data_IF_859396091513
#
_entry.id   IF_859396091513
#
_cell.length_a   1.000
_cell.length_b   1.000
_cell.length_c   1.000
_cell.angle_alpha   90.00
_cell.angle_beta   90.00
_cell.angle_gamma   90.00
#
_symmetry.space_group_name_H-M   'P 1'
#
loop_
_entity.id
_entity.type
_entity.pdbx_description
1 polymer ?
#
# COMPACT_ATOMS: atom_id res chain seq x y z
N UNK A 1 -9.12 14.24 16.21
CA UNK A 1 -8.16 14.26 17.54
C UNK A 1 -7.08 14.39 17.10
N UNK A 2 -6.17 15.21 18.39
CA UNK A 2 -4.83 15.98 18.16
C UNK A 2 -4.10 14.01 18.14
N UNK A 3 -2.89 14.40 16.97
CA UNK A 3 -2.05 12.76 16.83
C UNK A 3 -0.63 13.60 16.54
N UNK A 4 0.29 12.79 16.93
CA UNK A 4 1.65 13.44 16.61
C UNK A 4 1.74 12.34 15.94
N UNK A 5 2.51 12.46 14.73
CA UNK A 5 3.13 11.88 13.58
C UNK A 5 4.43 12.39 13.26
N UNK A 6 5.67 11.32 13.38
CA UNK A 6 7.26 11.66 13.21
C UNK A 6 6.84 10.25 11.91
N UNK A 7 8.04 10.88 10.96
CA UNK A 7 8.17 10.22 9.76
C UNK A 7 9.64 10.33 9.12
N UNK A 8 9.96 9.26 9.07
CA UNK A 8 11.60 9.45 8.42
C UNK A 8 11.84 8.73 7.06
N UNK A 9 12.89 9.04 6.02
CA UNK A 9 13.01 8.34 5.40
C UNK A 9 13.57 6.90 5.55
N UNK A 10 12.83 6.02 5.02
CA UNK A 10 13.42 4.73 6.03
C UNK A 10 15.19 4.34 5.60
N UNK A 11 15.37 4.76 3.73
CA UNK A 11 17.11 4.18 3.82
C UNK A 11 17.88 5.27 4.37
N UNK A 12 17.62 6.34 4.90
CA UNK A 12 18.34 7.31 5.74
C UNK A 12 18.58 6.92 7.44
N UNK A 13 17.77 6.03 8.00
CA UNK A 13 17.60 5.87 9.30
C UNK A 13 17.72 4.35 9.54
N UNK A 14 17.59 3.29 8.79
CA UNK A 14 17.79 2.50 8.24
C UNK A 14 16.89 1.38 9.22
N UNK A 15 16.20 1.46 9.32
CA UNK A 15 14.46 0.90 10.04
C UNK A 15 13.17 1.54 9.68
N UNK A 16 12.41 0.84 9.57
CA UNK A 16 11.16 0.70 9.35
C UNK A 16 10.27 1.21 10.28
N UNK A 17 8.86 1.87 10.15
CA UNK A 17 8.42 2.24 11.62
C UNK A 17 7.41 1.19 12.15
N UNK A 18 7.19 0.09 11.34
CA UNK A 18 6.29 -0.83 11.95
C UNK A 18 7.15 -2.20 12.76
N UNK A 19 8.33 -2.44 12.36
CA UNK A 19 9.75 -2.55 13.62
C UNK A 19 10.10 -1.64 14.26
N UNK A 20 10.23 -0.03 14.34
CA UNK A 20 10.01 0.53 15.66
C UNK A 20 9.24 0.16 16.41
N UNK A 21 7.50 -0.03 16.38
CA UNK A 21 6.33 -0.34 17.27
C UNK A 21 6.51 -1.48 17.88
N UNK A 22 7.03 -2.72 16.70
CA UNK A 22 7.21 -3.81 17.67
C UNK A 22 7.94 -4.17 18.75
N UNK A 23 8.94 -3.19 18.12
CA UNK A 23 10.34 -3.50 18.95
C UNK A 23 9.99 -2.63 20.12
N UNK A 24 9.23 -1.35 20.09
CA UNK A 24 8.75 -0.74 22.01
C UNK A 24 7.23 -1.49 22.53
N UNK A 25 6.87 -2.31 21.94
CA UNK A 25 6.04 -3.15 22.49
C UNK A 25 6.72 -4.23 22.89
N UNK A 26 7.28 -4.78 22.54
CA UNK A 26 7.61 -6.11 22.73
C UNK A 26 9.27 -6.42 23.98
N UNK A 27 9.84 -5.69 24.49
CA UNK A 27 10.54 -4.46 25.12
C UNK A 27 9.83 -4.01 26.51
N UNK A 28 10.77 -3.74 27.34
CA UNK A 28 10.40 -2.67 28.84
C UNK A 28 11.05 -1.34 28.71
N UNK A 29 10.35 -0.45 29.21
CA UNK A 29 9.11 -0.30 29.14
C UNK A 29 8.19 -0.48 28.48
N UNK A 30 7.29 -1.15 28.30
CA UNK A 30 5.88 -1.22 27.01
C UNK A 30 5.45 0.13 26.64
N UNK A 31 6.00 0.37 25.33
CA UNK A 31 5.36 1.43 24.88
C UNK A 31 4.28 1.28 23.84
N UNK A 32 2.89 1.43 23.63
CA UNK A 32 2.29 0.54 22.69
C UNK A 32 1.71 2.33 22.02
N UNK A 33 1.96 2.14 20.75
CA UNK A 33 1.89 2.97 19.91
C UNK A 33 1.45 2.48 18.19
N UNK A 34 1.17 3.44 17.13
CA UNK A 34 0.96 2.86 15.86
C UNK A 34 1.62 3.22 15.15
N UNK A 35 2.05 2.44 13.70
CA UNK A 35 2.64 2.58 12.56
C UNK A 35 2.53 4.04 11.88
N UNK A 36 2.90 5.05 11.37
CA UNK A 36 2.52 5.35 10.04
C UNK A 36 3.20 5.58 8.67
N UNK A 37 2.55 5.79 7.85
CA UNK A 37 3.60 5.61 6.35
C UNK A 37 3.30 7.50 5.60
N UNK A 38 4.06 7.66 4.87
CA UNK A 38 4.05 9.11 4.23
C UNK A 38 2.46 8.61 3.03
N UNK A 39 1.93 9.96 3.10
CA UNK A 39 0.18 9.98 2.78
C UNK A 39 0.43 9.80 1.04
N UNK A 40 1.91 10.46 0.66
CA UNK A 40 1.90 10.30 -0.89
C UNK A 40 3.59 9.78 -1.19
N UNK A 41 3.97 9.40 -0.54
CA UNK A 41 6.25 8.86 -0.38
C UNK A 41 6.18 7.49 0.01
N UNK A 42 6.19 6.78 -0.49
CA UNK A 42 6.68 5.28 -0.53
C UNK A 42 8.07 5.10 0.19
N UNK A 43 8.83 6.13 0.63
CA UNK A 43 10.12 5.87 0.70
C UNK A 43 9.70 6.52 2.56
N UNK A 44 8.66 7.55 3.07
CA UNK A 44 8.64 7.53 4.30
C UNK A 44 7.53 6.15 5.09
N UNK A 45 8.51 6.14 6.30
CA UNK A 45 7.77 5.35 6.72
C UNK A 45 7.65 6.11 8.72
N UNK A 46 6.94 5.84 9.53
CA UNK A 46 6.97 6.38 10.83
C UNK A 46 6.36 5.83 11.69
N UNK A 47 5.88 6.87 13.26
CA UNK A 47 5.04 6.31 13.79
C UNK A 47 4.29 7.55 14.45
N UNK A 48 2.70 7.23 14.83
CA UNK A 48 2.35 7.68 15.06
C UNK A 48 1.78 7.73 16.99
N UNK A 49 1.66 8.99 17.31
CA UNK A 49 1.52 8.63 19.18
C UNK A 49 0.24 9.81 18.95
N UNK A 50 -0.74 9.54 20.21
CA UNK A 50 -1.52 9.66 20.75
C UNK A 50 -1.75 10.61 22.18
N UNK A 51 -1.13 11.72 21.94
CA UNK A 51 -0.61 12.16 23.59
C UNK A 51 -1.70 12.10 24.30
N UNK A 52 -3.16 12.23 24.03
CA UNK A 52 -3.91 12.27 24.68
C UNK A 52 -4.55 10.98 25.32
N UNK A 53 -4.24 9.81 25.13
CA UNK A 53 -4.06 8.17 25.77
C UNK A 53 -2.69 8.70 27.40
N UNK A 54 -1.58 9.34 27.08
CA UNK A 54 -1.11 9.55 27.98
C UNK A 54 -1.44 9.72 29.74
N UNK A 55 -0.47 8.93 30.24
CA UNK A 55 -0.44 9.24 31.95
C UNK A 55 0.79 10.55 31.99
N UNK A 56 0.58 11.41 32.97
CA UNK A 56 1.78 12.43 32.83
C UNK A 56 3.10 12.05 33.38
N UNK A 57 4.24 11.80 32.86
CA UNK A 57 5.21 11.26 32.37
C UNK A 57 5.72 9.94 31.44
N UNK A 58 4.68 10.02 30.70
CA UNK A 58 4.59 8.77 29.79
C UNK A 58 5.33 9.58 28.39
N UNK A 59 5.23 10.98 28.67
CA UNK A 59 6.04 11.80 27.23
C UNK A 59 7.04 11.40 27.05
N UNK A 60 7.97 11.42 28.18
CA UNK A 60 9.32 11.47 28.10
C UNK A 60 9.75 10.06 28.26
N UNK A 61 9.13 8.83 28.50
CA UNK A 61 8.89 7.48 28.55
C UNK A 61 9.46 7.33 27.34
N UNK A 62 7.88 7.15 26.17
CA UNK A 62 7.89 7.34 24.62
C UNK A 62 9.12 8.20 23.91
N UNK A 63 9.17 9.67 24.26
CA UNK A 63 10.40 10.17 23.97
C UNK A 63 11.79 9.04 23.74
N UNK A 64 12.12 8.88 24.92
CA UNK A 64 13.40 8.62 25.31
C UNK A 64 13.75 7.37 24.51
N UNK A 65 12.41 6.14 24.24
CA UNK A 65 12.37 4.74 23.76
C UNK A 65 12.71 5.17 22.44
N UNK A 66 12.05 5.93 21.62
CA UNK A 66 11.50 6.52 20.32
C UNK A 66 13.05 6.54 19.91
N UNK A 67 13.88 7.84 20.57
CA UNK A 67 15.14 8.25 20.16
C UNK A 67 15.94 7.09 20.19
N UNK A 68 15.99 6.01 21.15
CA UNK A 68 16.95 5.02 21.51
C UNK A 68 16.84 3.74 20.03
N UNK A 69 15.17 3.75 19.60
CA UNK A 69 15.32 2.81 18.74
C UNK A 69 15.64 3.72 17.04
N UNK A 70 15.84 4.87 16.86
CA UNK A 70 16.15 5.26 15.79
C UNK A 70 17.46 5.86 15.80
N UNK A 71 18.23 6.32 16.55
CA UNK A 71 19.69 6.54 16.66
C UNK A 71 20.34 4.99 17.04
N UNK A 72 19.90 3.65 17.61
CA UNK A 72 20.26 2.51 17.65
C UNK A 72 20.50 2.12 16.06
N UNK A 73 19.34 2.30 15.12
CA UNK A 73 19.26 2.08 13.89
C UNK A 73 20.27 2.73 12.78
N UNK A 74 19.95 4.07 13.31
CA UNK A 74 21.47 5.02 12.11
C UNK A 74 22.61 4.60 11.64
N UNK A 75 22.93 4.56 10.54
CA UNK A 75 23.89 3.88 10.03
C UNK A 75 23.97 2.23 9.91
N UNK A 76 23.40 1.78 10.14
CA UNK A 76 22.97 0.49 9.64
C UNK A 76 22.28 -0.14 8.58
N UNK A 77 22.76 -0.22 7.41
CA UNK A 77 21.51 -0.56 6.36
C UNK A 77 20.17 -1.83 6.59
N UNK A 78 19.44 -0.70 6.39
CA UNK A 78 18.24 -1.60 6.48
C UNK A 78 18.11 -2.76 5.75
N UNK A 79 18.56 -3.99 6.10
CA UNK A 79 17.86 -5.06 5.07
C UNK A 79 16.22 -4.61 5.21
N UNK A 80 15.52 -4.82 3.96
CA UNK A 80 13.81 -4.93 4.28
C UNK A 80 14.15 -6.30 4.21
N UNK A 81 13.14 -7.09 5.23
CA UNK A 81 12.50 -8.36 5.29
C UNK A 81 12.14 -8.38 3.75
N UNK A 82 13.11 -9.12 2.74
CA UNK A 82 12.78 -9.57 1.72
C UNK A 82 11.59 -9.75 1.81
N UNK A 83 10.12 -8.55 0.59
CA UNK A 83 9.19 -9.08 0.20
C UNK A 83 8.55 -10.02 0.04
N UNK A 84 7.70 -10.46 0.41
CA UNK A 84 7.30 -11.90 0.07
C UNK A 84 7.21 -12.28 -1.65
N UNK A 85 8.02 -13.49 -1.51
CA UNK A 85 8.50 -13.73 -3.02
C UNK A 85 7.01 -13.83 -4.04
N UNK A 86 6.79 -12.91 -4.84
CA UNK A 86 5.52 -13.06 -6.16
C UNK A 86 4.90 -14.59 -6.42
N UNK A 87 3.44 -14.85 -5.51
CA UNK A 87 3.49 -16.11 -5.48
C UNK A 87 2.83 -16.62 -6.64
N UNK A 88 2.77 -15.62 -7.99
CA UNK A 88 2.47 -15.56 -9.18
C UNK A 88 3.13 -14.87 -9.93
N UNK A 89 2.76 -14.78 -11.43
CA UNK A 89 3.69 -13.74 -12.50
C UNK A 89 2.08 -13.56 -13.23
N UNK A 90 1.55 -12.26 -12.92
CA UNK A 90 0.71 -11.38 -13.31
C UNK A 90 0.74 -10.99 -14.45
N UNK A 91 1.68 -11.43 -15.64
CA UNK A 91 1.97 -10.36 -16.76
C UNK A 91 0.73 -11.06 -17.78
N UNK A 92 0.33 -10.21 -18.69
CA UNK A 92 -1.30 -10.62 -19.70
C UNK A 92 -1.78 -9.83 -19.48
N UNK A 93 -2.98 -10.36 -20.11
CA UNK A 93 -4.37 -9.16 -20.33
C UNK A 93 -5.44 -9.77 -19.02
N UNK A 94 -5.82 -9.52 -18.32
CA UNK A 94 -7.18 -9.40 -17.16
C UNK A 94 -8.22 -8.74 -17.93
N UNK A 95 -9.53 -9.19 -17.38
CA UNK A 95 -10.42 -9.05 -17.47
C UNK A 95 -11.48 -8.53 -16.27
N UNK A 96 -11.59 -7.67 -16.27
CA UNK A 96 -11.71 -6.75 -14.87
C UNK A 96 -13.35 -6.38 -14.97
N UNK A 97 -13.84 -6.97 -13.34
CA UNK A 97 -15.41 -6.52 -13.35
C UNK A 97 -15.37 -6.35 -11.96
N UNK A 98 -15.96 -4.54 -12.03
CA UNK A 98 -16.24 -3.82 -11.07
C UNK A 98 -17.81 -3.91 -10.90
N UNK A 99 -17.59 -3.97 -9.52
CA UNK A 99 -19.43 -3.87 -8.82
C UNK A 99 -19.47 -2.29 -8.09
N UNK A 100 -19.63 -0.92 -8.24
CA UNK A 100 -19.89 -0.11 -8.15
C UNK A 100 -21.28 -0.43 -7.04
N UNK A 101 -21.31 0.80 -6.06
CA UNK A 101 -22.80 0.68 -5.42
C UNK A 101 -24.06 0.94 -6.34
N UNK A 102 -24.02 1.51 -7.44
CA UNK A 102 -25.24 1.72 -8.60
C UNK A 102 -25.33 1.42 -9.53
N UNK A 103 -24.46 0.53 -10.16
CA UNK A 103 -23.82 0.03 -11.33
C UNK A 103 -22.75 -1.29 -10.95
N UNK A 104 -22.49 -1.71 -12.28
CA UNK A 104 -21.55 -2.49 -12.61
C UNK A 104 -20.70 -1.87 -13.97
N UNK A 105 -19.23 -2.04 -14.08
CA UNK A 105 -18.75 -2.05 -15.37
C UNK A 105 -17.50 -3.20 -15.81
N UNK A 106 -17.40 -3.08 -16.78
CA UNK A 106 -16.04 -4.11 -17.69
C UNK A 106 -14.90 -3.96 -17.94
N UNK A 107 -13.62 -3.83 -17.33
CA UNK A 107 -12.43 -3.23 -17.46
C UNK A 107 -11.47 -4.10 -17.97
N UNK A 108 -10.24 -3.36 -18.45
CA UNK A 108 -9.19 -4.90 -18.30
C UNK A 108 -7.88 -4.06 -18.22
N UNK A 109 -6.95 -5.25 -17.81
CA UNK A 109 -5.65 -4.34 -17.13
C UNK A 109 -4.95 -5.33 -18.46
N UNK A 110 -3.96 -4.90 -18.50
CA UNK A 110 -2.69 -5.17 -19.51
C UNK A 110 -1.22 -5.23 -18.12
N UNK A 111 -0.99 -6.20 -18.21
CA UNK A 111 0.40 -6.01 -17.27
C UNK A 111 1.27 -6.43 -17.32
N UNK A 112 2.38 -5.71 -17.21
CA UNK A 112 3.87 -6.65 -17.14
C UNK A 112 4.15 -6.72 -15.90
N UNK A 113 4.75 -7.88 -15.32
CA UNK A 113 5.00 -8.04 -14.19
C UNK A 113 6.78 -7.99 -14.31
N UNK A 114 7.77 -7.50 -13.15
CA UNK A 114 9.23 -7.28 -13.39
C UNK A 114 9.51 -7.69 -11.52
N UNK A 115 9.59 -8.53 -11.33
CA UNK A 115 10.03 -9.45 -9.72
C UNK A 115 8.55 -8.95 -8.94
N UNK A 116 8.72 -7.84 -8.05
CA UNK A 116 7.58 -7.30 -7.23
C UNK A 116 7.06 -6.49 -7.91
N UNK A 117 7.36 -6.06 -8.99
CA UNK A 117 6.82 -4.41 -9.46
C UNK A 117 6.34 -5.01 -10.77
N UNK A 118 4.67 -3.71 -10.88
CA UNK A 118 3.81 -4.31 -11.99
C UNK A 118 4.19 -2.86 -12.69
N UNK A 119 3.64 -2.86 -14.47
CA UNK A 119 3.39 -1.56 -14.95
C UNK A 119 2.24 -2.05 -16.15
N UNK A 120 1.53 -1.07 -16.69
CA UNK A 120 1.04 -1.35 -17.95
C UNK A 120 0.24 -0.45 -18.06
N UNK A 121 -1.32 -1.17 -18.54
CA UNK A 121 -1.97 -0.13 -18.74
C UNK A 121 -3.62 -0.96 -18.09
N UNK A 122 -4.16 0.06 -18.05
CA UNK A 122 -5.74 0.18 -17.51
C UNK A 122 -6.89 0.42 -18.51
N UNK A 123 -7.50 -0.27 -19.08
CA UNK A 123 -8.67 0.30 -20.04
C UNK A 123 -10.18 -0.07 -19.28
N UNK A 124 -10.68 1.42 -19.28
CA UNK A 124 -12.03 1.65 -18.41
C UNK A 124 -12.94 1.80 -19.82
N UNK A 125 -13.93 1.78 -19.51
CA UNK A 125 -15.22 2.22 -20.47
C UNK A 125 -14.73 3.14 -21.76
N UNK A 126 -14.36 4.04 -21.21
CA UNK A 126 -13.75 6.20 -22.05
C UNK A 126 -12.54 5.99 -22.18
N UNK A 127 -11.67 5.52 -21.39
CA UNK A 127 -10.39 6.00 -21.51
C UNK A 127 -9.27 4.75 -21.30
N UNK A 128 -8.39 5.08 -21.43
CA UNK A 128 -7.17 3.96 -21.32
C UNK A 128 -6.23 4.60 -20.49
N UNK A 129 -5.27 4.13 -19.47
CA UNK A 129 -4.03 5.29 -18.98
C UNK A 129 -3.34 3.90 -18.01
N UNK A 130 -1.94 4.52 -17.78
CA UNK A 130 -1.25 3.97 -17.35
C UNK A 130 -1.60 3.64 -15.58
N UNK A 131 -1.51 2.37 -15.45
CA UNK A 131 -1.04 1.51 -14.39
C UNK A 131 -0.23 1.34 -13.93
N UNK A 132 0.48 0.91 -12.40
CA UNK A 132 1.11 0.64 -11.50
C UNK A 132 0.93 0.36 -10.61
N UNK A 133 1.26 -0.86 -10.18
CA UNK A 133 1.61 -1.94 -9.00
C UNK A 133 3.09 -2.69 -8.37
N UNK A 134 2.08 -3.43 -7.36
CA UNK A 134 2.93 -4.27 -6.51
C UNK A 134 2.75 -5.49 -6.48
N UNK A 135 3.29 -6.79 -6.54
CA UNK A 135 2.82 -7.94 -5.58
C UNK A 135 3.73 -8.40 -4.71
N UNK A 136 2.93 -8.96 -3.46
CA UNK A 136 4.00 -9.20 -2.29
C UNK A 136 2.93 -10.37 -1.71
N UNK A 137 4.03 -12.01 -2.01
CA UNK A 137 3.14 -12.98 -2.09
C UNK A 137 2.00 -13.16 -2.99
N UNK A 138 0.75 -13.48 -2.53
CA UNK A 138 -0.39 -13.26 -2.90
C UNK A 138 -1.17 -11.94 -2.95
N UNK A 139 -0.69 -10.76 -2.12
CA UNK A 139 -1.43 -9.58 -2.01
C UNK A 139 -0.72 -8.79 -2.93
N UNK A 140 -1.97 -8.33 -3.73
CA UNK A 140 -2.21 -7.01 -5.12
C UNK A 140 -2.06 -5.65 -4.78
N UNK A 141 -1.24 -4.91 -5.33
CA UNK A 141 -1.84 -3.34 -5.24
C UNK A 141 -1.48 -3.09 -6.74
N UNK A 142 -3.03 -2.16 -7.17
CA UNK A 142 -2.73 -1.79 -9.08
C UNK A 142 -3.34 -0.33 -8.53
N UNK A 143 -2.93 0.61 -9.16
CA UNK A 143 -2.91 2.45 -9.40
C UNK A 143 -3.28 2.78 -10.74
N UNK A 144 -3.90 3.56 -10.65
CA UNK A 144 -4.12 3.63 -11.97
C UNK A 144 -4.75 4.94 -12.23
N UNK A 145 -4.27 6.09 -13.10
CA UNK A 145 -4.94 7.75 -12.52
C UNK A 145 -5.21 8.42 -14.07
N UNK A 146 -6.05 8.87 -13.91
CA UNK A 146 -6.74 10.35 -14.83
C UNK A 146 -6.16 11.16 -14.59
N UNK A 147 -4.92 11.39 -14.90
CA UNK A 147 -4.41 12.87 -14.69
C UNK A 147 -5.08 13.93 -15.66
N UNK A 148 -5.69 15.58 -14.60
CA UNK A 148 -6.80 16.55 -15.13
C UNK A 148 -6.85 16.76 -16.40
N UNK A 149 -7.90 16.41 -17.21
CA UNK A 149 -8.70 16.67 -18.33
C UNK A 149 -9.99 16.98 -18.42
N UNK A 150 -10.23 18.62 -18.38
CA UNK A 150 -11.34 19.30 -18.10
C UNK A 150 -12.15 19.46 -16.76
N UNK A 151 -10.85 19.06 -15.34
CA UNK A 151 -11.25 19.45 -14.49
C UNK A 151 -11.74 18.46 -13.47
N UNK A 152 -11.90 17.29 -14.14
CA UNK A 152 -11.84 15.78 -13.32
C UNK A 152 -10.47 14.80 -13.04
N UNK A 153 -10.27 14.97 -11.86
CA UNK A 153 -9.13 13.49 -11.83
C UNK A 153 -9.38 12.57 -11.36
N UNK A 154 -9.31 11.07 -11.41
CA UNK A 154 -10.13 9.68 -11.12
C UNK A 154 -8.86 9.19 -10.87
N UNK A 155 -8.84 8.91 -9.38
CA UNK A 155 -7.68 7.78 -9.21
C UNK A 155 -8.19 6.45 -8.80
N UNK A 156 -8.04 5.49 -9.28
CA UNK A 156 -8.50 4.33 -8.83
C UNK A 156 -7.29 3.38 -8.18
N UNK A 157 -7.38 3.12 -6.64
CA UNK A 157 -6.64 2.54 -6.21
C UNK A 157 -6.87 1.09 -5.86
N UNK A 158 -6.70 -0.40 -6.69
CA UNK A 158 -6.93 -1.71 -6.28
C UNK A 158 -6.50 -2.55 -5.25
N UNK A 159 -7.03 -2.56 -4.76
CA UNK A 159 -6.34 -3.82 -3.66
C UNK A 159 -6.96 -4.74 -3.29
N UNK A 160 -6.07 -5.86 -3.24
CA UNK A 160 -6.99 -7.45 -3.66
C UNK A 160 -5.61 -8.48 -3.25
N UNK A 161 -6.08 -9.92 -3.79
CA UNK A 161 -5.39 -11.20 -3.28
C UNK A 161 -5.54 -11.74 -4.97
N UNK A 162 -4.86 -12.50 -5.24
CA UNK A 162 -4.23 -13.23 -6.42
C UNK A 162 -4.44 -14.76 -6.10
N UNK A 163 -5.08 -15.51 -7.19
CA UNK A 163 -5.01 -17.02 -6.29
C UNK A 163 -5.27 -17.54 -7.75
N UNK A 164 -4.30 -18.16 -8.63
CA UNK A 164 -4.28 -18.69 -9.62
C UNK A 164 -4.72 -17.57 -10.89
N UNK A 165 -5.00 -18.00 -11.95
CA UNK A 165 -6.06 -17.35 -12.81
C UNK A 165 -7.05 -16.19 -12.61
N UNK A 166 -6.94 -15.90 -11.34
CA UNK A 166 -8.07 -14.80 -10.68
C UNK A 166 -7.86 -14.14 -9.60
N UNK A 167 -7.79 -13.02 -9.87
CA UNK A 167 -7.60 -11.59 -8.34
C UNK A 167 -9.07 -11.14 -8.07
N UNK A 168 -9.22 -11.24 -6.65
CA UNK A 168 -10.50 -9.94 -6.23
C UNK A 168 -10.13 -9.32 -5.27
N UNK A 169 -10.54 -8.21 -5.17
CA UNK A 169 -10.77 -7.47 -3.69
C UNK A 169 -11.58 -6.25 -3.75
N UNK A 170 -11.11 -5.11 -3.51
CA UNK A 170 -11.58 -3.62 -3.33
C UNK A 170 -10.96 -2.32 -3.76
N UNK A 171 -11.78 -1.79 -4.41
CA UNK A 171 -11.48 -0.45 -5.26
C UNK A 171 -11.72 0.65 -4.30
N UNK A 172 -10.93 1.50 -4.22
CA UNK A 172 -11.05 2.70 -3.76
C UNK A 172 -10.35 4.21 -4.72
N UNK A 173 -11.83 4.57 -4.85
CA UNK A 173 -11.40 6.13 -5.84
C UNK A 173 -11.82 7.39 -5.01
N UNK A 174 -10.74 7.58 -4.24
CA UNK A 174 -10.47 8.80 -3.60
C UNK A 174 -11.89 9.67 -2.89
N UNK A 175 -12.28 10.42 -3.08
CA UNK A 175 -13.94 10.47 -2.83
C UNK A 175 -15.62 10.35 -3.09
N UNK A 176 -14.47 9.55 -4.20
CA UNK A 176 -16.41 8.52 -4.91
C UNK A 176 -16.44 7.48 -3.63
N UNK A 177 -17.62 6.92 -3.79
CA UNK A 177 -17.97 5.55 -3.14
C UNK A 177 -16.44 4.67 -4.04
N UNK A 178 -16.44 4.03 -2.99
CA UNK A 178 -15.60 2.44 -3.71
C UNK A 178 -16.02 1.13 -3.69
N UNK A 179 -16.06 0.46 -4.34
CA UNK A 179 -16.26 -0.47 -5.01
C UNK A 179 -15.43 -1.94 -4.62
N UNK A 180 -16.11 -3.23 -4.97
CA UNK A 180 -15.78 -4.58 -4.98
C UNK A 180 -15.48 -4.77 -6.41
N UNK A 181 -14.16 -5.54 -6.73
CA UNK A 181 -13.44 -6.23 -7.91
C UNK A 181 -13.10 -7.41 -8.01
N UNK A 182 -13.08 -8.01 -9.19
CA UNK A 182 -12.70 -9.56 -9.85
C UNK A 182 -12.02 -8.94 -11.15
N UNK A 183 -11.32 -10.03 -11.12
CA UNK A 183 -10.62 -10.06 -12.30
C UNK A 183 -10.06 -12.09 -12.93
N UNK A 184 -10.10 -12.20 -14.22
CA UNK A 184 -9.67 -13.15 -14.45
C UNK A 184 -8.76 -12.71 -15.41
N UNK A 185 -7.78 -13.99 -16.02
CA UNK A 185 -6.88 -14.28 -16.76
C UNK A 185 -7.46 -14.08 -17.91
N UNK A 186 -7.64 -13.41 -19.25
CA UNK A 186 -7.97 -13.50 -20.59
C UNK A 186 -7.77 -14.45 -21.13
N UNK A 187 -8.32 -15.58 -21.30
CA UNK A 187 -8.06 -16.49 -21.96
C UNK A 187 -8.27 -16.64 -23.32
N UNK A 188 -6.97 -17.02 -23.89
CA UNK A 188 -7.64 -17.18 -25.29
C UNK A 188 -8.35 -18.13 -26.06
N UNK A 189 -9.43 -17.84 -26.34
CA UNK A 189 -10.21 -18.94 -27.33
C UNK A 189 -9.65 -19.50 -27.73
N UNK A 190 -9.41 -20.95 -27.79
CA UNK A 190 -9.06 -21.65 -29.07
C UNK A 190 -10.30 -21.30 -29.95
N UNK A 191 -9.61 -21.45 -31.26
CA UNK A 191 -10.44 -21.27 -32.62
C UNK A 191 -10.71 -22.56 -33.17
#
# INVERSE_FOLDING_TARGET
MPSLRVLWDRKKIGIAGDAVVRALFDTDPRVAIFPARGDNDPALTGVTVNPYMMAPGDDRVVGDRLYAALSGAAGKPAADPPAPAAAADLSGQWDVHIEYAAGTSDHSFYLRQRGSEIDGAHRGDFVSRDLAGTIEGDAVKIRSNYGESHGDALTYSFSGQTSGDRMEGTLEMGEYLGARWTARRHGTREA
#
